data_IF_938141843427
#
_entry.id   IF_938141843427
#
_cell.length_a   1.000
_cell.length_b   1.000
_cell.length_c   1.000
_cell.angle_alpha   90.00
_cell.angle_beta   90.00
_cell.angle_gamma   90.00
#
_symmetry.space_group_name_H-M   'P 1'
#
loop_
_entity.id
_entity.type
_entity.pdbx_description
1 polymer ?
#
# COMPACT_ATOMS: atom_id res chain seq x y z
N UNK A 1 -4.22 4.42 -16.50
CA UNK A 1 -3.84 3.01 -16.57
C UNK A 1 -1.91 2.98 -16.19
N UNK A 2 -0.84 4.38 -16.49
CA UNK A 2 0.64 4.14 -16.48
C UNK A 2 0.94 4.68 -15.12
N UNK A 3 -0.09 4.68 -13.80
CA UNK A 3 0.67 5.61 -13.17
C UNK A 3 1.00 4.09 -11.95
N UNK A 4 -0.17 3.08 -12.13
CA UNK A 4 0.19 2.26 -11.09
C UNK A 4 1.26 0.94 -11.04
N UNK A 5 1.71 1.19 -12.68
CA UNK A 5 2.70 -0.09 -12.49
C UNK A 5 3.95 0.28 -11.94
N UNK A 6 3.84 1.59 -12.15
CA UNK A 6 5.24 1.94 -11.92
C UNK A 6 5.33 2.18 -10.52
N UNK A 7 4.29 2.87 -9.97
CA UNK A 7 4.21 3.02 -8.45
C UNK A 7 4.83 1.07 -7.82
N UNK A 8 3.82 0.24 -8.39
CA UNK A 8 4.26 -1.07 -8.07
C UNK A 8 5.48 -1.67 -8.49
N UNK A 9 6.52 -1.09 -9.55
CA UNK A 9 7.52 -1.14 -9.31
C UNK A 9 8.83 -0.83 -8.71
N UNK A 10 8.38 0.71 -8.46
CA UNK A 10 9.17 1.76 -7.34
C UNK A 10 9.14 0.44 -6.38
N UNK A 11 8.15 0.18 -5.61
CA UNK A 11 8.02 -0.81 -3.82
C UNK A 11 8.33 -1.98 -4.41
N UNK A 12 8.41 -2.52 -5.57
CA UNK A 12 9.00 -3.95 -5.28
C UNK A 12 10.62 -3.95 -5.94
N UNK A 13 10.97 -2.89 -6.20
CA UNK A 13 12.81 -2.81 -5.84
C UNK A 13 12.78 -1.88 -4.08
N UNK A 14 11.97 -1.12 -3.98
CA UNK A 14 12.73 -0.41 -2.83
C UNK A 14 11.98 -0.95 -1.31
N UNK A 15 11.22 -1.98 -1.62
CA UNK A 15 10.11 -2.32 -0.84
C UNK A 15 9.57 -1.17 0.80
N UNK A 16 9.67 0.08 -0.26
CA UNK A 16 9.43 1.52 0.28
C UNK A 16 8.47 2.17 -0.78
N UNK A 17 7.02 3.06 -0.01
CA UNK A 17 6.31 3.76 -0.87
C UNK A 17 6.08 4.93 -0.35
N UNK A 18 6.51 6.24 -0.68
CA UNK A 18 7.27 7.71 -0.02
C UNK A 18 7.15 7.47 1.61
N UNK A 19 8.02 6.87 1.61
CA UNK A 19 8.52 6.28 3.41
C UNK A 19 7.97 5.60 3.62
N UNK A 20 6.82 4.71 3.76
CA UNK A 20 6.23 3.66 4.16
C UNK A 20 6.88 2.57 3.73
N UNK A 21 6.79 1.85 4.64
CA UNK A 21 7.21 0.34 4.31
C UNK A 21 5.96 -0.64 4.68
N UNK A 22 5.97 -1.90 4.55
CA UNK A 22 5.22 -2.96 4.63
C UNK A 22 5.72 -3.50 6.13
N UNK A 23 4.71 -3.51 7.48
CA UNK A 23 4.93 -4.33 8.52
C UNK A 23 4.11 -5.50 8.39
N UNK A 24 2.97 -5.53 8.33
CA UNK A 24 2.45 -7.20 8.02
C UNK A 24 1.65 -7.24 6.92
N UNK A 25 1.00 -8.46 6.63
CA UNK A 25 0.26 -9.17 5.54
C UNK A 25 0.10 -10.13 5.89
N UNK A 26 -1.54 -10.67 5.53
CA UNK A 26 -2.09 -11.22 5.80
C UNK A 26 -2.83 -12.02 4.50
N UNK A 27 -2.67 -12.90 3.84
CA UNK A 27 -3.45 -13.42 2.83
C UNK A 27 -4.44 -14.74 2.90
N UNK A 28 -5.55 -14.03 2.90
CA UNK A 28 -7.01 -14.92 3.12
C UNK A 28 -7.30 -16.30 1.71
N UNK A 29 -6.75 -17.09 1.76
CA UNK A 29 -6.82 -17.94 0.40
C UNK A 29 -8.17 -18.08 0.16
N UNK A 30 -9.12 -18.54 1.43
CA UNK A 30 -10.18 -18.79 1.22
C UNK A 30 -11.13 -17.85 0.44
N UNK A 31 -11.15 -16.51 0.20
CA UNK A 31 -11.41 -15.68 -0.06
C UNK A 31 -11.22 -14.99 -1.17
N UNK A 32 -9.79 -15.11 -1.85
CA UNK A 32 -8.71 -14.57 -2.74
C UNK A 32 -8.40 -13.33 -1.92
N UNK A 33 -8.23 -12.80 -0.58
CA UNK A 33 -8.42 -11.59 -0.34
C UNK A 33 -6.62 -11.46 0.30
N UNK A 34 -6.27 -10.36 0.18
CA UNK A 34 -5.08 -9.97 0.86
C UNK A 34 -5.19 -8.97 1.71
N UNK A 35 -4.77 -8.75 3.04
CA UNK A 35 -5.02 -7.36 4.03
C UNK A 35 -3.49 -7.06 4.31
N UNK A 36 -2.68 -6.37 4.37
CA UNK A 36 -1.48 -5.32 3.76
C UNK A 36 -1.73 -4.26 5.00
N UNK A 37 -0.80 -4.42 5.45
CA UNK A 37 -0.64 -3.20 6.69
C UNK A 37 0.98 -2.54 7.01
N UNK A 38 0.74 -0.92 6.09
CA UNK A 38 2.33 -0.23 6.11
C UNK A 38 2.37 0.72 7.14
N UNK A 39 3.37 1.40 7.23
CA UNK A 39 4.26 2.51 8.84
C UNK A 39 5.36 3.13 7.92
N UNK A 40 5.45 4.06 8.54
CA UNK A 40 6.08 5.31 7.85
C UNK A 40 6.79 5.61 9.27
N UNK A 41 6.44 4.62 10.69
CA UNK A 41 6.94 4.67 12.05
C UNK A 41 6.02 5.76 12.86
N UNK A 42 5.58 6.48 12.08
CA UNK A 42 4.14 7.97 13.02
C UNK A 42 2.71 7.30 12.10
N UNK A 43 2.43 6.69 11.63
CA UNK A 43 1.24 6.71 11.09
C UNK A 43 1.26 4.96 10.72
N UNK A 44 0.25 4.31 10.74
CA UNK A 44 -0.12 2.91 10.24
C UNK A 44 -1.46 3.24 9.14
N UNK A 45 -1.19 2.86 8.01
CA UNK A 45 -2.49 2.83 6.72
C UNK A 45 -2.45 1.07 7.01
N UNK A 46 -3.65 0.65 6.39
CA UNK A 46 -4.11 -0.08 6.58
C UNK A 46 -5.16 -0.64 5.41
N UNK A 47 -4.74 -1.49 4.08
CA UNK A 47 -6.53 -1.65 3.12
C UNK A 47 -6.09 -3.49 3.10
N UNK A 48 -7.25 -3.38 2.37
CA UNK A 48 -7.16 -4.83 1.51
C UNK A 48 -7.76 -4.63 0.29
N UNK A 49 -7.40 -5.87 -0.60
CA UNK A 49 -7.64 -5.87 -1.60
C UNK A 49 -7.91 -7.42 -2.46
N UNK A 50 -8.39 -7.46 -3.29
CA UNK A 50 -8.48 -8.88 -4.04
C UNK A 50 -7.13 -8.91 -5.17
N UNK A 51 -6.21 -10.06 -4.56
CA UNK A 51 -4.80 -10.48 -4.39
C UNK A 51 -3.74 -9.59 -4.24
N UNK A 52 -2.70 -9.64 -3.81
CA UNK A 52 -1.74 -8.64 -3.13
C UNK A 52 -1.70 -7.14 -4.32
N UNK A 53 -1.70 -7.30 -5.25
CA UNK A 53 -1.30 -5.92 -5.90
C UNK A 53 -2.77 -4.65 -5.62
N UNK A 54 -4.40 -5.39 -5.51
CA UNK A 54 -5.01 -4.49 -5.41
C UNK A 54 -5.31 -4.01 -4.20
N UNK A 55 -4.86 -4.69 -2.78
CA UNK A 55 -4.30 -4.16 -1.60
C UNK A 55 -3.58 -3.04 -1.70
N UNK A 56 -2.29 -3.60 -2.59
CA UNK A 56 -0.91 -2.50 -2.31
C UNK A 56 -1.36 -0.91 -3.45
N UNK A 57 -2.60 -1.18 -4.45
CA UNK A 57 -3.10 0.26 -5.28
C UNK A 57 -4.01 0.86 -3.79
N UNK A 58 -4.98 0.06 -2.96
CA UNK A 58 -5.26 0.68 -2.25
C UNK A 58 -4.18 1.54 -1.03
N UNK A 59 -3.44 1.03 -0.58
CA UNK A 59 -2.47 1.22 0.31
C UNK A 59 -2.08 2.54 -0.56
N UNK A 60 -1.14 2.87 -1.63
CA UNK A 60 -0.70 3.80 -2.35
C UNK A 60 -1.48 5.20 -2.51
N UNK A 61 -2.79 4.55 -2.78
CA UNK A 61 -3.79 5.91 -2.93
C UNK A 61 -3.92 6.52 -1.47
N UNK A 62 -4.19 5.65 -0.22
CA UNK A 62 -4.84 5.83 1.29
C UNK A 62 -2.86 7.01 1.38
N UNK A 63 -1.71 6.57 1.06
CA UNK A 63 -0.27 7.34 1.27
C UNK A 63 -0.53 8.17 0.75
N UNK A 64 -0.71 8.56 -0.41
CA UNK A 64 -1.50 9.81 -1.28
C UNK A 64 -2.29 10.66 -0.74
N UNK A 65 -3.38 10.30 -0.44
CA UNK A 65 -4.69 10.94 0.33
C UNK A 65 -4.15 11.59 1.83
N UNK A 66 -2.96 10.78 2.57
CA UNK A 66 -2.26 11.12 3.69
C UNK A 66 -1.18 12.40 3.61
N UNK A 67 -1.00 12.47 2.91
CA UNK A 67 0.07 13.40 2.41
C UNK A 67 -0.46 14.68 2.07
N UNK A 68 -1.48 14.57 0.84
CA UNK A 68 -2.21 15.92 0.45
C UNK A 68 -3.20 16.26 1.45
N UNK A 69 -3.69 15.69 2.29
CA UNK A 69 -4.30 16.10 3.86
C UNK A 69 -3.35 16.97 4.45
N UNK A 70 -1.99 16.23 4.95
CA UNK A 70 -1.09 17.07 5.69
C UNK A 70 -0.42 18.49 4.93
N UNK A 71 -0.69 18.61 3.62
CA UNK A 71 -0.09 19.83 3.26
C UNK A 71 -1.17 21.28 3.06
N UNK A 72 -2.26 21.08 4.14
CA UNK A 72 -3.44 22.13 3.95
C UNK A 72 -3.35 22.56 5.51
#
# INVERSE_FOLDING_TARGET
MIDVDRRLQEYYITKNYKGFYKIREKKYHLIGQTHITFSNGEKEIFATGLFREGALEDIFNKVDAYYSQKRD
#
